data_IF_921870393719
#
_entry.id   IF_921870393719
#
_cell.length_a   1.000
_cell.length_b   1.000
_cell.length_c   1.000
_cell.angle_alpha   90.00
_cell.angle_beta   90.00
_cell.angle_gamma   90.00
#
_symmetry.space_group_name_H-M   'P 1'
#
loop_
_entity.id
_entity.type
_entity.pdbx_description
1 polymer ?
#
# COMPACT_ATOMS: atom_id res chain seq x y z
N UNK A 1 -12.26 9.87 -32.81
CA UNK A 1 -13.02 10.66 -32.54
C UNK A 1 -14.76 9.74 -32.72
N UNK A 2 -14.79 9.34 -33.69
CA UNK A 2 -16.55 8.59 -34.01
C UNK A 2 -16.31 7.04 -33.14
N UNK A 3 -15.55 6.68 -32.43
CA UNK A 3 -15.76 5.32 -31.92
C UNK A 3 -16.77 5.66 -30.48
N UNK A 4 -16.18 6.96 -30.21
CA UNK A 4 -16.14 7.04 -27.79
C UNK A 4 -17.96 7.77 -28.10
N UNK A 5 -18.36 8.45 -29.28
CA UNK A 5 -19.39 8.60 -29.28
C UNK A 5 -20.25 7.34 -29.47
N UNK A 6 -20.25 6.19 -30.01
CA UNK A 6 -20.83 4.97 -30.26
C UNK A 6 -20.66 4.73 -29.33
N UNK A 7 -19.48 4.28 -28.33
CA UNK A 7 -19.84 3.98 -27.15
C UNK A 7 -20.68 4.44 -25.87
N UNK A 8 -20.66 5.45 -26.06
CA UNK A 8 -21.73 6.59 -24.63
C UNK A 8 -22.81 6.02 -24.97
N UNK A 9 -23.57 6.00 -26.67
CA UNK A 9 -24.82 6.17 -26.68
C UNK A 9 -25.47 4.26 -26.22
N UNK A 10 -24.31 3.39 -26.30
CA UNK A 10 -25.16 2.14 -26.05
C UNK A 10 -24.45 1.81 -24.44
N UNK A 11 -23.60 2.54 -23.71
CA UNK A 11 -23.62 2.16 -22.49
C UNK A 11 -24.34 2.37 -21.67
N UNK A 12 -25.36 4.31 -22.35
CA UNK A 12 -26.36 5.16 -21.76
C UNK A 12 -27.59 3.43 -21.78
N UNK A 13 -27.71 2.87 -23.15
CA UNK A 13 -29.08 2.76 -23.10
C UNK A 13 -28.97 1.14 -22.17
N UNK A 14 -28.06 0.89 -22.16
CA UNK A 14 -27.26 -0.32 -21.73
C UNK A 14 -28.19 0.04 -20.02
N UNK A 15 -27.67 0.83 -19.56
CA UNK A 15 -28.23 1.54 -18.14
C UNK A 15 -29.67 1.67 -17.51
N UNK A 16 -30.19 2.29 -19.08
CA UNK A 16 -31.71 2.14 -18.94
C UNK A 16 -32.27 1.03 -19.39
N UNK A 17 -31.95 -0.33 -19.13
CA UNK A 17 -32.62 -1.66 -19.00
C UNK A 17 -32.68 -1.92 -17.44
N UNK A 18 -31.27 -1.52 -16.56
CA UNK A 18 -31.37 -2.06 -15.70
C UNK A 18 -32.07 -1.63 -14.04
N UNK A 19 -32.99 -1.47 -14.45
CA UNK A 19 -33.82 -1.24 -13.81
C UNK A 19 -34.97 -2.24 -13.32
N UNK A 20 -34.13 -3.06 -11.68
CA UNK A 20 -35.39 -4.01 -10.96
C UNK A 20 -34.61 -5.50 -11.55
N UNK A 21 -33.97 -5.81 -9.84
CA UNK A 21 -33.81 -7.21 -9.67
C UNK A 21 -32.27 -7.92 -9.99
N UNK A 22 -32.25 -8.88 -8.98
CA UNK A 22 -30.74 -9.22 -8.12
C UNK A 22 -29.95 -10.29 -9.20
N UNK A 23 -30.76 -10.41 -10.32
CA UNK A 23 -30.05 -10.71 -11.56
C UNK A 23 -28.41 -10.09 -12.02
N UNK A 24 -28.70 -8.32 -11.76
CA UNK A 24 -27.88 -7.44 -12.00
C UNK A 24 -26.36 -7.95 -11.55
N UNK A 25 -26.20 -8.67 -10.44
CA UNK A 25 -24.31 -8.68 -9.99
C UNK A 25 -23.75 -9.30 -10.40
N UNK A 26 -24.02 -10.08 -10.63
CA UNK A 26 -23.26 -11.59 -12.14
C UNK A 26 -23.12 -10.63 -13.65
N UNK A 27 -24.42 -9.57 -13.88
CA UNK A 27 -24.18 -9.26 -14.79
C UNK A 27 -22.97 -7.82 -14.67
N UNK A 28 -22.93 -7.41 -13.72
CA UNK A 28 -22.16 -6.44 -13.13
C UNK A 28 -20.46 -6.58 -13.30
N UNK A 29 -20.15 -7.59 -12.89
CA UNK A 29 -19.40 -8.67 -12.97
C UNK A 29 -18.69 -9.13 -13.99
N UNK A 30 -19.51 -9.27 -15.05
CA UNK A 30 -18.90 -9.53 -16.29
C UNK A 30 -18.39 -8.41 -17.28
N UNK A 31 -19.25 -7.37 -16.81
CA UNK A 31 -19.18 -6.41 -17.75
C UNK A 31 -17.65 -5.66 -17.30
N UNK A 32 -17.10 -5.56 -16.11
CA UNK A 32 -16.33 -5.24 -15.47
C UNK A 32 -15.14 -5.96 -15.79
N UNK A 33 -15.05 -7.44 -16.29
CA UNK A 33 -14.61 -7.80 -16.84
C UNK A 33 -13.90 -7.87 -18.18
N UNK A 34 -15.44 -7.11 -18.53
CA UNK A 34 -14.98 -7.10 -20.57
C UNK A 34 -14.07 -5.45 -20.91
N UNK A 35 -14.65 -4.64 -19.66
CA UNK A 35 -14.02 -3.73 -19.52
C UNK A 35 -12.71 -3.71 -19.22
N UNK A 36 -11.87 -4.46 -18.31
CA UNK A 36 -10.75 -4.60 -18.01
C UNK A 36 -9.56 -4.78 -19.47
N UNK A 37 -10.29 -6.29 -19.79
CA UNK A 37 -9.90 -6.89 -20.86
C UNK A 37 -9.43 -5.94 -22.37
N UNK A 38 -9.86 -5.05 -22.53
CA UNK A 38 -9.72 -4.48 -23.93
C UNK A 38 -8.95 -2.72 -23.55
N UNK A 39 -8.25 -2.77 -22.84
CA UNK A 39 -7.72 -1.65 -22.62
C UNK A 39 -6.47 -2.14 -23.18
N UNK A 40 -6.23 -0.77 -24.63
CA UNK A 40 -5.15 -0.72 -25.37
C UNK A 40 -3.87 -0.20 -24.71
N UNK A 41 -2.61 -0.84 -25.18
CA UNK A 41 -1.17 -0.45 -24.90
C UNK A 41 -1.59 0.96 -25.52
N UNK A 42 0.19 1.92 -24.90
CA UNK A 42 0.39 3.23 -25.39
C UNK A 42 -0.16 3.91 -27.03
N UNK A 43 -0.79 5.21 -26.09
CA UNK A 43 -0.59 6.25 -26.93
C UNK A 43 -0.55 7.44 -26.04
N UNK A 44 0.98 7.85 -26.43
CA UNK A 44 1.59 9.09 -25.48
C UNK A 44 0.78 10.77 -25.73
N UNK A 45 0.28 10.80 -24.90
CA UNK A 45 0.37 12.20 -24.72
C UNK A 45 0.59 13.13 -23.67
N UNK A 46 1.83 14.28 -24.23
CA UNK A 46 2.76 15.18 -23.33
C UNK A 46 2.02 15.60 -22.68
N UNK A 47 3.08 15.52 -21.66
CA UNK A 47 3.23 16.33 -20.19
C UNK A 47 2.64 17.52 -19.53
N UNK A 48 1.68 17.44 -19.69
CA UNK A 48 1.34 18.81 -18.19
C UNK A 48 2.25 19.51 -17.76
N UNK A 49 2.89 20.57 -17.48
CA UNK A 49 3.42 21.66 -16.35
C UNK A 49 2.52 21.22 -15.07
N UNK A 50 2.69 20.14 -13.78
CA UNK A 50 2.65 20.21 -12.84
C UNK A 50 3.14 20.84 -11.68
N UNK A 51 2.50 21.41 -11.13
CA UNK A 51 3.61 22.17 -9.53
C UNK A 51 3.27 21.51 -8.81
N UNK A 52 4.20 20.54 -7.63
CA UNK A 52 3.64 19.90 -6.53
C UNK A 52 3.43 20.76 -5.75
N UNK A 53 4.17 22.27 -5.60
CA UNK A 53 3.62 23.25 -4.53
C UNK A 53 2.81 24.00 -4.32
N UNK A 54 1.43 23.70 -4.71
CA UNK A 54 0.41 24.26 -5.06
C UNK A 54 -0.40 23.45 -4.00
N UNK A 55 -0.46 22.04 -3.64
CA UNK A 55 -1.24 21.07 -3.01
C UNK A 55 -0.63 21.22 -1.57
N UNK A 56 0.30 21.97 -1.49
CA UNK A 56 0.47 22.36 0.33
C UNK A 56 0.08 23.20 0.80
N UNK A 57 -0.63 24.38 0.02
CA UNK A 57 -1.49 25.69 0.63
C UNK A 57 -2.63 25.33 0.87
N UNK A 58 -3.04 24.22 1.28
CA UNK A 58 -4.22 24.14 2.31
C UNK A 58 -4.28 23.80 3.91
N UNK A 59 -3.25 23.58 4.32
CA UNK A 59 -3.04 23.42 5.51
C UNK A 59 -2.46 24.20 6.49
N UNK A 60 -3.09 25.59 6.87
CA UNK A 60 -2.53 26.25 8.20
C UNK A 60 -1.53 25.15 8.91
N UNK A 61 -0.84 24.39 8.90
CA UNK A 61 0.00 23.39 9.69
C UNK A 61 1.36 23.23 9.05
N UNK A 62 1.94 23.79 8.24
CA UNK A 62 3.16 23.32 7.43
C UNK A 62 4.20 24.63 7.96
N UNK A 63 5.39 24.52 8.20
CA UNK A 63 6.02 25.13 7.81
C UNK A 63 7.16 24.37 6.93
N UNK A 64 7.52 25.18 5.84
CA UNK A 64 8.82 25.00 5.12
C UNK A 64 9.98 25.04 5.15
N UNK A 65 11.04 24.61 5.30
CA UNK A 65 12.50 24.62 5.56
C UNK A 65 13.28 24.22 4.50
N UNK A 66 14.14 25.28 4.32
CA UNK A 66 15.19 24.89 2.48
C UNK A 66 16.50 24.12 3.02
N UNK A 67 17.12 23.08 3.16
CA UNK A 67 18.22 22.64 3.61
C UNK A 67 18.58 21.21 2.80
N UNK A 68 19.83 21.36 3.24
CA UNK A 68 20.77 20.88 1.73
C UNK A 68 21.21 19.15 1.64
N UNK A 69 21.33 18.93 0.29
CA UNK A 69 21.28 17.56 -0.42
C UNK A 69 22.66 16.58 0.25
N UNK A 70 23.13 16.55 1.39
CA UNK A 70 23.78 15.57 1.93
C UNK A 70 23.30 14.34 2.82
N UNK A 71 22.41 14.75 3.47
CA UNK A 71 21.82 13.34 4.32
C UNK A 71 21.24 11.99 4.24
N UNK A 72 21.15 11.93 2.79
CA UNK A 72 20.62 10.42 2.21
C UNK A 72 21.90 9.53 2.33
N UNK A 73 23.30 9.82 2.13
CA UNK A 73 24.28 8.93 2.73
C UNK A 73 24.48 8.24 4.36
N UNK A 74 23.82 9.15 5.42
CA UNK A 74 24.62 9.62 6.15
C UNK A 74 23.24 8.30 7.03
N UNK A 75 22.20 8.94 6.67
CA UNK A 75 20.91 8.53 7.04
C UNK A 75 21.35 6.46 7.23
N UNK A 76 21.71 5.79 6.04
CA UNK A 76 21.52 4.80 5.62
C UNK A 76 23.39 4.00 7.00
N UNK A 77 23.11 4.86 7.42
CA UNK A 77 24.77 3.97 8.42
C UNK A 77 24.17 3.93 10.38
N UNK A 78 23.22 4.71 10.11
CA UNK A 78 23.05 4.63 11.65
C UNK A 78 21.76 3.44 12.05
N UNK A 79 20.75 3.45 10.86
CA UNK A 79 19.56 2.30 11.10
C UNK A 79 19.81 1.23 11.15
N UNK A 80 20.88 0.45 11.58
CA UNK A 80 21.69 -0.75 11.62
C UNK A 80 21.41 -1.38 12.89
N UNK A 81 21.09 -0.59 14.00
CA UNK A 81 21.52 -1.45 15.28
C UNK A 81 20.26 -2.44 15.94
N UNK A 82 19.82 -3.43 14.52
CA UNK A 82 18.86 -3.91 14.96
C UNK A 82 19.22 -5.85 14.01
N UNK A 83 19.86 -5.95 14.42
CA UNK A 83 20.57 -7.16 13.70
C UNK A 83 20.03 -8.36 14.52
N UNK A 84 18.87 -8.80 14.47
CA UNK A 84 18.63 -10.16 15.02
C UNK A 84 19.44 -11.28 14.74
N UNK A 85 19.53 -11.12 13.41
CA UNK A 85 20.42 -12.66 12.94
C UNK A 85 21.64 -12.78 12.88
N UNK A 86 22.33 -13.40 13.87
CA UNK A 86 23.98 -13.01 14.03
C UNK A 86 24.49 -14.41 13.29
N UNK A 87 25.14 -14.01 12.19
CA UNK A 87 25.54 -14.58 10.95
C UNK A 87 26.69 -16.06 11.69
N UNK A 88 27.46 -15.85 12.66
CA UNK A 88 28.45 -16.40 13.15
C UNK A 88 28.12 -17.62 13.64
N UNK A 89 26.52 -18.52 13.56
CA UNK A 89 25.90 -19.79 13.89
C UNK A 89 25.60 -20.48 13.11
N UNK A 90 25.79 -21.88 12.17
CA UNK A 90 25.33 -22.75 11.58
C UNK A 90 23.82 -22.85 11.78
N UNK A 91 23.41 -22.57 10.20
CA UNK A 91 22.25 -22.48 10.32
C UNK A 91 21.89 -24.72 10.00
N UNK A 92 20.96 -24.57 11.30
CA UNK A 92 20.51 -26.11 11.27
C UNK A 92 19.29 -26.03 10.66
N UNK A 93 18.47 -24.72 9.92
CA UNK A 93 17.18 -25.23 9.44
C UNK A 93 17.28 -23.99 8.37
N UNK A 94 16.87 -24.70 6.80
CA UNK A 94 16.38 -23.87 5.54
C UNK A 94 15.30 -22.61 6.15
N UNK A 95 15.43 -21.49 5.05
CA UNK A 95 14.33 -20.81 4.87
C UNK A 95 13.21 -21.54 4.22
N UNK A 96 11.90 -21.17 5.14
CA UNK A 96 10.60 -21.75 4.71
C UNK A 96 9.64 -20.97 4.49
N UNK A 97 8.85 -21.12 2.85
CA UNK A 97 7.29 -20.90 2.56
C UNK A 97 6.72 -21.38 2.68
N UNK A 98 6.22 -21.35 4.05
CA UNK A 98 5.06 -22.73 4.38
C UNK A 98 3.14 -21.81 4.16
N UNK A 99 2.17 -22.75 3.43
CA UNK A 99 1.07 -22.79 3.16
C UNK A 99 -0.03 -22.64 4.71
N UNK A 100 -0.32 -21.28 4.48
CA UNK A 100 -1.56 -21.98 5.58
C UNK A 100 -3.04 -21.01 5.55
N UNK A 101 -3.89 -21.32 6.93
CA UNK A 101 -5.41 -20.53 6.03
C UNK A 101 -5.63 -20.03 7.79
N UNK A 102 -6.39 -18.71 7.76
CA UNK A 102 -7.28 -18.53 8.90
C UNK A 102 -8.66 -18.05 8.25
N UNK A 103 -9.49 -18.41 9.23
CA UNK A 103 -10.81 -18.89 8.91
C UNK A 103 -11.59 -18.12 10.36
N UNK A 104 -12.36 -17.00 10.61
CA UNK A 104 -13.42 -16.30 11.41
C UNK A 104 -14.58 -16.14 11.09
N UNK A 105 -15.22 -15.55 11.42
CA UNK A 105 -16.94 -15.10 10.93
C UNK A 105 -16.98 -14.56 9.78
N UNK A 106 -15.81 -13.81 9.57
CA UNK A 106 -16.25 -13.24 8.27
C UNK A 106 -15.56 -14.06 6.77
N UNK A 107 -15.26 -14.89 7.04
CA UNK A 107 -15.16 -15.93 6.13
C UNK A 107 -13.32 -16.49 6.63
N UNK A 108 -12.95 -17.30 5.25
CA UNK A 108 -11.64 -18.25 5.42
C UNK A 108 -10.62 -17.24 4.00
N UNK A 109 -9.24 -17.02 4.38
CA UNK A 109 -8.29 -16.71 3.37
C UNK A 109 -7.22 -18.02 3.56
N UNK A 110 -6.74 -17.99 2.69
CA UNK A 110 -5.15 -18.71 2.79
C UNK A 110 -4.27 -17.96 2.88
N UNK A 111 -3.21 -18.27 2.94
CA UNK A 111 -1.90 -17.40 2.82
C UNK A 111 -0.57 -18.35 2.91
N UNK A 112 0.67 -17.45 2.72
CA UNK A 112 1.36 -17.94 2.40
C UNK A 112 2.56 -17.22 3.72
N UNK A 113 3.50 -17.79 4.63
CA UNK A 113 4.38 -17.24 5.59
C UNK A 113 5.84 -17.40 5.28
N UNK A 114 6.18 -16.68 4.87
CA UNK A 114 8.26 -16.74 4.94
C UNK A 114 8.79 -16.46 6.64
N UNK A 115 9.55 -17.51 6.82
CA UNK A 115 10.35 -17.73 7.78
C UNK A 115 11.89 -17.68 7.44
N UNK A 116 12.32 -16.93 7.93
CA UNK A 116 13.82 -16.45 7.66
C UNK A 116 14.57 -17.65 8.24
N UNK A 117 15.56 -18.02 7.82
CA UNK A 117 16.73 -18.72 8.10
C UNK A 117 17.13 -18.42 9.26
N UNK A 118 17.52 -17.50 9.94
CA UNK A 118 17.75 -17.16 11.14
C UNK A 118 16.45 -17.13 12.50
N UNK A 119 15.43 -17.91 12.00
CA UNK A 119 14.44 -17.97 12.84
C UNK A 119 14.72 -18.98 14.05
N UNK A 120 14.84 -18.75 15.37
CA UNK A 120 14.55 -19.79 15.80
C UNK A 120 13.05 -19.32 17.19
N UNK A 121 12.79 -20.69 17.75
CA UNK A 121 11.60 -20.31 19.00
C UNK A 121 12.44 -19.46 19.91
N UNK A 122 11.37 -18.53 20.31
CA UNK A 122 11.77 -17.49 21.47
C UNK A 122 12.89 -16.21 21.40
N UNK A 123 12.93 -16.75 19.53
CA UNK A 123 13.34 -14.99 19.13
C UNK A 123 12.36 -14.54 18.61
N UNK A 124 11.96 -13.33 18.99
CA UNK A 124 11.03 -11.90 18.88
C UNK A 124 11.80 -11.17 17.63
N UNK A 125 10.87 -11.72 16.31
CA UNK A 125 11.37 -11.03 15.06
C UNK A 125 9.87 -10.09 14.81
N UNK A 126 10.10 -9.15 13.96
CA UNK A 126 9.78 -8.24 13.39
C UNK A 126 8.53 -9.59 12.17
N UNK A 127 7.31 -8.73 11.90
CA UNK A 127 6.29 -9.27 10.95
C UNK A 127 5.34 -8.43 10.04
N UNK A 128 5.59 -8.34 8.96
CA UNK A 128 5.55 -7.72 7.91
C UNK A 128 4.51 -8.70 6.92
N UNK A 129 3.22 -7.73 6.74
CA UNK A 129 2.37 -8.02 6.00
C UNK A 129 2.32 -7.23 4.64
N UNK A 130 2.29 -8.54 3.72
CA UNK A 130 2.44 -7.96 1.88
C UNK A 130 1.34 -8.23 1.72
N UNK A 131 0.27 -7.30 1.01
CA UNK A 131 -0.88 -7.49 0.11
C UNK A 131 -0.73 -7.41 -1.32
N UNK A 132 -0.92 -7.92 -1.79
CA UNK A 132 -0.71 -8.09 -3.28
C UNK A 132 -1.98 -7.44 -3.81
N UNK A 133 -1.37 -7.08 -5.14
CA UNK A 133 -2.35 -6.10 -6.33
C UNK A 133 -3.85 -7.16 -6.81
N UNK A 134 -4.74 -6.35 -7.38
CA UNK A 134 -5.39 -7.74 -8.04
C UNK A 134 -4.81 -8.53 -9.00
N UNK A 135 -5.61 -9.78 -9.48
CA UNK A 135 -4.71 -10.64 -10.35
C UNK A 135 -3.70 -11.53 -9.78
N UNK A 136 -2.92 -10.97 -8.84
CA UNK A 136 -1.60 -11.17 -8.17
C UNK A 136 -1.56 -12.28 -7.42
N UNK A 137 -1.20 -12.94 -6.81
CA UNK A 137 -0.82 -14.03 -5.70
C UNK A 137 0.41 -14.01 -4.34
N UNK A 138 0.21 -14.54 -3.73
CA UNK A 138 0.63 -14.57 -2.74
C UNK A 138 2.70 -14.93 -3.64
N UNK A 139 2.62 -15.60 -4.00
CA UNK A 139 4.40 -16.34 -4.49
C UNK A 139 4.76 -14.85 -5.74
N UNK A 140 3.73 -14.76 -6.24
CA UNK A 140 3.72 -13.53 -7.66
C UNK A 140 4.65 -12.49 -6.59
N UNK A 141 3.29 -11.70 -5.86
CA UNK A 141 3.97 -10.82 -5.25
C UNK A 141 5.21 -10.98 -4.20
N UNK A 142 5.98 -11.77 -3.61
CA UNK A 142 6.62 -12.27 -2.95
C UNK A 142 7.92 -11.86 -3.91
N UNK A 143 7.88 -12.96 -5.35
CA UNK A 143 8.74 -12.84 -6.33
C UNK A 143 9.37 -11.16 -6.87
N UNK A 144 8.33 -10.49 -7.03
CA UNK A 144 7.90 -9.21 -7.70
C UNK A 144 8.72 -8.29 -6.31
N UNK A 145 8.50 -8.38 -5.08
CA UNK A 145 9.09 -7.28 -4.38
C UNK A 145 10.07 -7.62 -3.62
N UNK A 146 10.95 -8.96 -3.86
CA UNK A 146 12.01 -9.17 -3.51
C UNK A 146 11.75 -9.21 -2.03
N UNK A 147 11.07 -9.26 -1.21
CA UNK A 147 10.63 -8.99 0.16
C UNK A 147 10.98 -10.25 1.07
N UNK A 148 11.03 -11.51 0.64
CA UNK A 148 12.07 -12.26 1.15
C UNK A 148 13.32 -12.63 1.52
N UNK A 149 14.06 -11.64 0.43
CA UNK A 149 15.30 -11.83 0.07
C UNK A 149 15.54 -10.64 1.43
N UNK A 150 14.97 -9.88 1.26
CA UNK A 150 14.92 -8.62 2.63
C UNK A 150 14.69 -9.18 4.04
N UNK A 151 13.92 -9.88 4.14
CA UNK A 151 13.52 -10.94 5.14
C UNK A 151 14.44 -11.54 5.56
N UNK A 152 15.60 -12.16 5.01
CA UNK A 152 16.83 -13.06 5.18
C UNK A 152 17.94 -12.33 5.76
N UNK A 153 17.79 -10.88 4.71
CA UNK A 153 19.17 -10.06 5.22
C UNK A 153 18.80 -9.38 6.25
N UNK A 154 17.47 -8.89 7.22
CA UNK A 154 17.28 -8.51 7.74
C UNK A 154 16.72 -8.81 9.56
N UNK A 155 16.42 -9.75 9.23
CA UNK A 155 15.42 -10.96 10.08
C UNK A 155 13.73 -10.59 10.19
N UNK A 156 13.11 -10.89 9.58
CA UNK A 156 11.90 -10.61 9.63
C UNK A 156 11.01 -11.41 9.40
N UNK A 157 9.91 -12.01 9.70
CA UNK A 157 8.73 -13.07 9.01
C UNK A 157 7.82 -12.01 8.16
N UNK A 158 7.76 -12.76 7.04
CA UNK A 158 6.52 -11.98 5.88
C UNK A 158 5.23 -12.81 5.84
N UNK A 159 4.37 -12.66 5.83
CA UNK A 159 3.00 -12.94 6.07
C UNK A 159 2.03 -12.51 4.72
N UNK A 160 1.73 -13.27 3.86
CA UNK A 160 1.56 -12.93 2.13
C UNK A 160 -0.19 -13.57 2.61
N UNK A 161 -1.60 -12.68 3.22
CA UNK A 161 -1.99 -13.32 3.19
C UNK A 161 -2.90 -12.90 1.34
N UNK A 162 -3.73 -14.12 0.72
CA UNK A 162 -4.30 -14.51 -0.44
C UNK A 162 -5.69 -14.11 -0.72
N UNK A 163 -5.98 -13.13 -1.56
CA UNK A 163 -7.32 -12.81 -2.37
C UNK A 163 -7.36 -13.63 -3.15
N UNK A 164 -8.20 -15.14 -2.91
CA UNK A 164 -7.79 -16.04 -4.41
C UNK A 164 -9.83 -15.71 -4.88
N UNK A 165 -9.67 -16.60 -6.40
CA UNK A 165 -10.42 -16.39 -7.18
C UNK A 165 -12.12 -16.89 -7.11
N UNK A 166 -12.00 -17.71 -5.63
CA UNK A 166 -13.09 -17.91 -5.06
C UNK A 166 -14.06 -16.90 -4.08
N UNK A 167 -12.80 -16.05 -3.29
CA UNK A 167 -13.11 -14.87 -2.77
C UNK A 167 -13.53 -13.82 -3.28
N UNK A 168 -12.42 -13.57 -4.63
CA UNK A 168 -13.20 -12.67 -5.28
C UNK A 168 -12.64 -13.12 -6.48
N UNK A 169 -13.50 -13.18 -8.00
CA UNK A 169 -13.05 -13.58 -9.26
C UNK A 169 -12.32 -12.66 -9.81
N UNK A 170 -11.72 -11.42 -9.51
CA UNK A 170 -10.61 -10.74 -10.11
C UNK A 170 -8.92 -10.81 -8.86
N UNK A 171 -9.33 -11.88 -8.11
CA UNK A 171 -8.21 -11.94 -7.13
C UNK A 171 -8.40 -10.72 -6.28
N UNK A 172 -9.03 -9.58 -6.10
CA UNK A 172 -8.86 -8.25 -5.74
C UNK A 172 -9.59 -7.96 -4.36
N UNK A 173 -9.07 -7.01 -3.25
CA UNK A 173 -9.48 -6.98 -1.99
C UNK A 173 -10.61 -5.81 -2.53
N UNK A 174 -11.49 -5.91 -1.94
CA UNK A 174 -12.56 -5.42 -1.27
C UNK A 174 -12.82 -3.75 -0.87
N UNK A 175 -11.75 -3.17 -0.81
CA UNK A 175 -11.61 -2.00 -0.23
C UNK A 175 -12.29 -0.60 -0.17
N UNK A 176 -13.13 -1.55 -1.30
CA UNK A 176 -14.27 -0.11 -1.49
C UNK A 176 -15.84 -0.32 -0.68
N UNK A 177 -16.34 -1.60 -0.45
CA UNK A 177 -17.05 -1.97 0.21
C UNK A 177 -16.99 -1.59 2.12
N UNK A 178 -18.37 -0.97 2.47
CA UNK A 178 -18.11 -0.48 3.70
C UNK A 178 -17.78 -1.57 4.72
N UNK A 179 -18.01 -2.76 4.43
CA UNK A 179 -18.23 -4.08 5.22
C UNK A 179 -16.82 -4.47 5.45
N UNK A 180 -16.09 -4.14 4.28
CA UNK A 180 -14.47 -4.64 4.51
C UNK A 180 -13.56 -3.30 4.91
N UNK A 181 -14.43 -2.54 5.14
CA UNK A 181 -13.50 -1.08 5.27
C UNK A 181 -13.51 -0.72 6.97
N UNK A 182 -14.17 -1.94 8.10
CA UNK A 182 -14.46 -1.51 9.48
C UNK A 182 -13.81 -2.54 9.98
N UNK A 183 -13.16 -2.25 11.58
CA UNK A 183 -12.75 -3.15 12.52
C UNK A 183 -13.44 -4.12 12.44
N UNK A 184 -12.94 -5.34 13.16
CA UNK A 184 -13.43 -6.88 13.14
C UNK A 184 -14.86 -7.26 12.13
N UNK A 185 -14.51 -6.54 10.57
CA UNK A 185 -15.28 -7.34 9.96
C UNK A 185 -15.19 -7.07 8.98
N UNK A 186 -15.55 -7.95 8.05
CA UNK A 186 -15.12 -8.02 6.91
C UNK A 186 -13.61 -8.72 6.35
N UNK A 187 -12.90 -8.18 5.26
CA UNK A 187 -11.66 -8.71 4.62
C UNK A 187 -10.49 -8.01 5.89
N UNK A 188 -10.72 -6.83 6.45
CA UNK A 188 -10.03 -6.35 7.90
C UNK A 188 -9.96 -7.04 9.10
N UNK A 189 -11.18 -8.05 9.52
CA UNK A 189 -10.99 -9.01 10.59
C UNK A 189 -10.52 -10.09 9.94
N UNK A 190 -10.45 -10.75 8.87
CA UNK A 190 -10.24 -11.59 8.69
C UNK A 190 -7.84 -11.53 8.11
N UNK A 191 -7.89 -10.48 7.99
CA UNK A 191 -6.16 -10.16 8.05
C UNK A 191 -5.75 -9.56 9.42
N UNK A 192 -6.44 -9.10 9.98
CA UNK A 192 -6.34 -8.55 11.50
C UNK A 192 -6.10 -10.25 12.29
N UNK A 193 -7.18 -10.93 12.16
CA UNK A 193 -6.90 -12.27 12.75
C UNK A 193 -5.91 -13.19 12.24
N UNK A 194 -5.62 -13.60 11.08
CA UNK A 194 -4.19 -13.71 10.47
C UNK A 194 -3.45 -13.30 11.29
N UNK A 195 -2.89 -12.47 11.23
CA UNK A 195 -1.56 -11.49 11.54
C UNK A 195 -1.70 -11.85 12.94
N UNK A 196 -2.96 -11.66 13.85
CA UNK A 196 -2.35 -11.91 15.29
C UNK A 196 -2.07 -13.39 15.25
N UNK A 197 -2.73 -14.64 15.14
CA UNK A 197 -2.49 -16.06 14.68
C UNK A 197 -1.03 -15.97 14.51
N UNK A 198 -0.49 -15.50 13.47
CA UNK A 198 0.99 -16.27 13.05
C UNK A 198 1.53 -15.46 14.14
N UNK A 199 1.57 -13.66 14.90
CA UNK A 199 2.30 -13.15 15.65
C UNK A 199 2.21 -14.04 16.79
N UNK A 200 1.67 -14.71 17.66
CA UNK A 200 1.15 -15.96 18.34
C UNK A 200 2.43 -16.68 18.29
N UNK A 201 1.81 -17.89 17.11
CA UNK A 201 2.39 -19.00 16.95
C UNK A 201 4.52 -18.89 16.95
N UNK A 202 4.30 -17.65 16.42
CA UNK A 202 5.84 -17.39 16.12
C UNK A 202 6.64 -16.15 16.55
N UNK A 203 5.95 -15.99 17.98
CA UNK A 203 6.34 -15.17 18.79
C UNK A 203 7.04 -13.81 18.47
N UNK A 204 6.11 -13.33 17.94
CA UNK A 204 6.49 -12.11 17.02
C UNK A 204 6.88 -10.55 18.19
N UNK A 205 7.19 -9.79 17.83
CA UNK A 205 7.34 -8.74 18.56
C UNK A 205 6.51 -7.89 18.20
N UNK A 206 5.30 -7.67 18.86
CA UNK A 206 4.03 -6.98 18.79
C UNK A 206 4.20 -5.53 18.43
N UNK A 207 5.10 -4.85 18.82
CA UNK A 207 5.68 -3.27 18.40
C UNK A 207 6.07 -3.43 17.27
N UNK A 208 5.99 -4.42 16.80
CA UNK A 208 6.98 -4.67 15.13
C UNK A 208 6.38 -5.24 14.07
N UNK A 209 4.52 -4.89 14.48
CA UNK A 209 4.20 -5.73 13.05
C UNK A 209 3.82 -4.13 12.08
N UNK A 210 3.77 -4.70 10.91
CA UNK A 210 3.34 -3.75 10.09
C UNK A 210 2.24 -4.37 8.61
N UNK A 211 2.33 -3.10 8.04
CA UNK A 211 1.68 -3.83 7.07
C UNK A 211 1.92 -3.34 5.51
N UNK A 212 1.95 -3.64 4.77
CA UNK A 212 2.15 -2.90 2.78
C UNK A 212 1.56 -3.28 1.88
N UNK A 213 1.52 -2.80 0.96
CA UNK A 213 0.57 -3.71 -0.75
C UNK A 213 0.82 -2.90 -1.35
N UNK A 214 0.28 -3.70 -2.26
CA UNK A 214 0.40 -2.55 -3.69
C UNK A 214 -1.01 -2.54 -4.45
N UNK A 215 -1.44 -1.37 -4.74
CA UNK A 215 -3.02 -1.17 -5.88
C UNK A 215 -4.02 -1.44 -4.52
N UNK A 216 -4.91 -2.75 -4.81
CA UNK A 216 -6.18 -2.68 -3.96
C UNK A 216 -5.64 -3.35 -2.98
N UNK A 217 -4.07 -3.85 -2.49
CA UNK A 217 -4.12 -4.60 -1.17
C UNK A 217 -3.13 -3.20 -0.63
N UNK A 218 -2.34 -2.11 -1.14
CA UNK A 218 -2.38 -0.73 -0.89
C UNK A 218 -3.01 -0.06 0.04
N UNK A 219 -4.50 -0.01 -0.57
CA UNK A 219 -5.99 0.28 -0.06
C UNK A 219 -6.24 -0.71 1.30
N UNK A 220 -5.82 -1.60 1.02
CA UNK A 220 -6.53 -2.75 2.37
C UNK A 220 -5.24 -2.58 3.28
N UNK A 221 -4.40 -2.09 3.09
CA UNK A 221 -2.92 -1.90 4.32
C UNK A 221 -3.06 -0.37 5.26
N UNK A 222 -4.08 0.78 4.15
CA UNK A 222 -4.25 1.69 4.70
C UNK A 222 -5.59 1.59 5.39
N UNK A 223 -6.53 0.74 5.16
CA UNK A 223 -7.58 0.35 5.92
C UNK A 223 -7.02 -0.09 7.19
N UNK A 224 -5.94 -1.19 7.18
CA UNK A 224 -5.79 -1.88 8.20
C UNK A 224 -5.03 -1.01 9.19
N UNK A 225 -4.12 0.35 9.13
CA UNK A 225 -3.45 1.11 10.11
C UNK A 225 -4.86 2.14 10.36
N UNK A 226 -5.73 1.98 9.89
CA UNK A 226 -6.90 3.02 10.26
C UNK A 226 -7.78 1.87 11.45
N UNK A 227 -8.08 1.20 11.09
CA UNK A 227 -8.94 -0.18 11.66
C UNK A 227 -8.62 -0.38 13.17
N UNK A 228 -7.01 -1.32 12.96
CA UNK A 228 -5.84 -1.92 13.36
C UNK A 228 -5.25 -1.13 14.36
N UNK A 229 -5.16 0.53 14.33
CA UNK A 229 -3.94 1.42 15.06
C UNK A 229 -3.34 0.22 16.11
N UNK A 230 -4.29 -0.84 17.37
CA UNK A 230 -3.13 -1.57 18.14
C UNK A 230 -2.42 -2.45 17.52
N UNK A 231 -2.75 -2.94 16.26
CA UNK A 231 -2.13 -4.03 15.85
C UNK A 231 -0.79 -3.67 14.85
N UNK A 232 -1.16 -2.71 14.12
CA UNK A 232 -0.18 -2.06 13.14
C UNK A 232 0.88 -0.83 12.91
N UNK A 233 2.17 -1.26 13.71
CA UNK A 233 2.82 -0.31 13.77
C UNK A 233 3.18 0.65 12.76
N UNK A 234 3.59 0.68 11.71
CA UNK A 234 3.40 1.29 10.33
C UNK A 234 2.86 0.28 9.15
N UNK A 235 2.69 1.37 8.09
CA UNK A 235 1.73 1.38 7.24
C UNK A 235 2.48 1.72 5.78
N UNK A 236 2.72 0.80 5.14
CA UNK A 236 3.32 1.21 3.44
C UNK A 236 2.61 1.21 2.10
N UNK A 237 2.00 2.13 1.56
CA UNK A 237 1.25 2.09 0.44
C UNK A 237 1.87 2.08 -0.87
N UNK A 238 2.01 1.33 -2.05
CA UNK A 238 2.37 1.47 -3.34
C UNK A 238 1.23 1.54 -4.49
N UNK A 239 1.16 2.80 -4.74
CA UNK A 239 0.19 3.21 -5.91
C UNK A 239 -1.61 3.12 -5.35
N UNK A 240 -1.76 3.28 -4.30
CA UNK A 240 -2.76 2.76 -3.26
C UNK A 240 -4.10 3.54 -3.39
N UNK A 241 -4.84 3.34 -2.33
CA UNK A 241 -6.16 4.24 -2.14
C UNK A 241 -6.75 5.18 -0.86
N UNK A 242 -7.04 6.38 -0.71
CA UNK A 242 -7.44 6.57 0.97
C UNK A 242 -8.58 5.88 1.50
N UNK A 243 -8.09 5.90 2.92
CA UNK A 243 -9.33 5.00 3.86
C UNK A 243 -10.52 5.92 3.20
N UNK A 244 -11.38 4.79 3.23
CA UNK A 244 -13.22 5.48 3.47
C UNK A 244 -13.25 6.18 2.10
N UNK A 245 -12.51 5.94 1.03
CA UNK A 245 -12.50 7.12 -0.29
C UNK A 245 -13.95 6.84 -1.25
N UNK A 246 -14.60 5.53 -1.17
CA UNK A 246 -15.20 4.97 -2.21
C UNK A 246 -16.03 3.90 -1.33
N UNK A 247 -17.51 3.55 -1.45
CA UNK A 247 -18.43 2.91 -1.09
C UNK A 247 -19.09 1.61 -1.64
N UNK A 248 -18.74 1.43 -3.03
CA UNK A 248 -19.30 0.71 -4.37
C UNK A 248 -18.09 0.65 -5.64
N UNK A 249 -18.44 -0.27 -5.63
CA UNK A 249 -17.79 -0.23 -7.66
C UNK A 249 -17.65 1.18 -8.51
N UNK A 250 -18.51 1.70 -8.43
CA UNK A 250 -18.78 2.85 -9.08
C UNK A 250 -18.12 4.19 -8.49
N UNK A 251 -18.14 4.35 -7.89
CA UNK A 251 -16.96 5.28 -6.58
C UNK A 251 -15.79 4.81 -6.76
N UNK A 252 -15.20 3.36 -6.43
CA UNK A 252 -14.08 3.09 -6.62
C UNK A 252 -13.67 3.47 -7.60
N UNK A 253 -13.70 3.03 -9.12
CA UNK A 253 -13.35 3.79 -10.64
C UNK A 253 -13.29 5.24 -10.50
N UNK A 254 -14.22 5.65 -10.11
CA UNK A 254 -14.31 7.65 -9.80
C UNK A 254 -12.66 7.83 -9.44
N UNK A 255 -12.42 7.39 -8.03
CA UNK A 255 -11.33 7.30 -7.41
C UNK A 255 -10.46 7.09 -7.64
N UNK A 256 -10.29 5.74 -8.28
CA UNK A 256 -8.85 5.20 -8.99
C UNK A 256 -8.30 6.39 -9.73
N UNK A 257 -9.35 6.64 -10.84
CA UNK A 257 -9.07 7.61 -11.47
C UNK A 257 -9.12 9.36 -11.73
N UNK A 258 -9.24 9.77 -10.24
CA UNK A 258 -9.35 11.40 -9.83
C UNK A 258 -8.94 11.79 -8.71
N UNK A 259 -9.09 10.59 -7.64
CA UNK A 259 -8.89 10.84 -5.95
C UNK A 259 -10.32 10.71 -5.86
N UNK A 260 -10.52 11.30 -4.50
CA UNK A 260 -11.69 11.27 -3.40
C UNK A 260 -11.93 13.01 -3.66
N UNK A 261 -13.10 13.32 -4.24
CA UNK A 261 -13.61 14.89 -4.19
C UNK A 261 -13.64 15.52 -2.70
N UNK A 262 -12.43 16.33 -2.16
CA UNK A 262 -12.19 16.90 -1.30
C UNK A 262 -13.41 17.84 -0.63
N UNK A 263 -14.31 18.15 -1.62
CA UNK A 263 -15.08 18.94 -1.24
C UNK A 263 -16.20 18.19 -0.79
N UNK A 264 -16.78 17.41 -0.58
CA UNK A 264 -17.55 16.21 -0.16
C UNK A 264 -17.47 15.22 0.75
N UNK A 265 -15.74 14.87 1.10
CA UNK A 265 -15.48 14.00 2.61
C UNK A 265 -15.44 14.63 3.64
N UNK A 266 -16.83 15.27 3.98
CA UNK A 266 -16.95 15.35 5.50
C UNK A 266 -17.60 14.09 5.81
N UNK A 267 -17.10 13.03 7.18
CA UNK A 267 -17.69 12.58 7.55
C UNK A 267 -17.16 11.20 8.52
N UNK A 268 -15.62 10.58 7.84
CA UNK A 268 -15.24 9.35 8.50
C UNK A 268 -13.87 10.41 9.49
N UNK A 269 -14.32 10.51 10.49
CA UNK A 269 -13.17 10.91 11.40
C UNK A 269 -13.08 9.44 12.65
N UNK A 270 -12.05 8.96 12.41
CA UNK A 270 -12.06 7.90 13.37
C UNK A 270 -10.99 9.03 14.07
N UNK A 271 -11.20 9.20 14.75
CA UNK A 271 -10.07 10.29 15.88
C UNK A 271 -8.76 9.24 16.91
N UNK A 272 -8.12 8.94 16.32
CA UNK A 272 -6.84 8.18 16.63
C UNK A 272 -5.50 8.76 15.56
N UNK A 273 -4.42 8.48 16.87
CA UNK A 273 -3.30 8.66 16.68
C UNK A 273 -2.62 8.40 15.21
N UNK A 274 -2.18 9.19 14.36
CA UNK A 274 -2.21 8.23 12.86
C UNK A 274 -1.01 7.71 12.89
N UNK A 275 -0.36 6.86 12.38
CA UNK A 275 0.16 5.63 12.26
C UNK A 275 1.56 5.87 11.22
N UNK A 276 2.80 6.13 11.05
CA UNK A 276 3.46 6.26 10.99
C UNK A 276 3.37 5.64 8.75
N UNK A 277 3.08 6.43 8.02
CA UNK A 277 2.97 6.05 6.73
C UNK A 277 4.11 6.20 5.47
N UNK A 278 4.25 5.23 4.76
CA UNK A 278 4.95 5.93 3.71
C UNK A 278 4.41 5.23 2.28
N UNK A 279 4.23 6.10 1.48
CA UNK A 279 3.44 6.29 0.28
C UNK A 279 4.43 6.54 -1.02
N UNK A 280 4.41 5.55 -2.02
CA UNK A 280 4.79 5.32 -3.25
C UNK A 280 4.30 5.33 -4.12
N UNK A 281 4.28 5.89 -5.51
CA UNK A 281 3.57 6.33 -6.54
C UNK A 281 4.27 6.72 -7.53
N UNK A 282 3.73 5.97 -9.04
CA UNK A 282 4.25 6.64 -10.35
C UNK A 282 3.39 7.55 -10.83
N UNK A 283 3.95 8.45 -11.28
CA UNK A 283 3.71 9.92 -11.83
C UNK A 283 2.60 9.53 -13.20
N UNK A 284 3.16 8.75 -13.69
CA UNK A 284 2.70 8.18 -15.24
C UNK A 284 1.47 6.85 -14.72
N UNK A 285 0.78 6.60 -13.50
CA UNK A 285 -0.04 5.29 -13.04
C UNK A 285 -1.13 5.75 -13.95
N UNK A 286 -1.73 4.84 -15.11
CA UNK A 286 -2.54 4.71 -15.38
C UNK A 286 -3.78 4.66 -14.78
N UNK A 287 -3.30 3.82 -13.70
CA UNK A 287 -5.00 2.42 -12.98
C UNK A 287 -5.13 3.50 -12.24
N UNK A 288 -4.30 4.07 -11.15
CA UNK A 288 -4.76 4.92 -10.17
C UNK A 288 -3.78 5.81 -10.22
N UNK A 289 -4.88 7.35 -10.23
CA UNK A 289 -4.06 8.90 -10.26
C UNK A 289 -3.15 9.08 -9.45
N UNK A 290 -2.28 9.46 -9.35
CA UNK A 290 -1.21 9.84 -8.13
C UNK A 290 -2.00 10.79 -7.41
N UNK A 291 -3.05 11.45 -7.79
CA UNK A 291 -3.44 12.22 -6.33
C UNK A 291 -4.01 11.33 -5.53
N UNK A 292 -4.81 10.12 -5.43
CA UNK A 292 -4.67 9.21 -4.65
C UNK A 292 -3.70 8.80 -3.21
N UNK A 293 -2.20 8.51 -3.87
CA UNK A 293 -1.02 8.52 -3.35
C UNK A 293 -1.03 9.78 -1.85
N UNK A 294 -1.03 11.00 -2.88
CA UNK A 294 -1.23 12.58 -2.14
C UNK A 294 -2.47 12.84 -1.02
N UNK A 295 -3.18 12.27 -1.55
CA UNK A 295 -4.57 12.00 -0.35
C UNK A 295 -4.46 10.95 0.96
N UNK A 296 -3.59 10.24 0.86
CA UNK A 296 -3.46 8.93 1.81
C UNK A 296 -2.09 9.74 2.22
N UNK A 297 -1.43 10.54 2.19
CA UNK A 297 -0.52 11.34 2.59
C UNK A 297 -1.14 12.56 3.67
N UNK A 298 -1.76 13.17 2.79
CA UNK A 298 -2.73 14.21 3.72
C UNK A 298 -3.00 13.79 4.80
N UNK A 299 -4.21 12.60 4.54
CA UNK A 299 -5.01 12.03 5.88
C UNK A 299 -4.41 11.43 6.60
N UNK A 300 -2.82 11.32 6.45
CA UNK A 300 -1.77 10.77 7.79
C UNK A 300 -1.08 11.71 8.02
N UNK A 301 -1.48 12.95 7.81
CA UNK A 301 -0.51 14.30 8.48
C UNK A 301 -1.77 15.18 8.55
N UNK A 302 -2.73 15.14 8.51
CA UNK A 302 -4.06 15.99 9.02
C UNK A 302 -5.40 15.97 10.28
N UNK A 303 -5.33 14.27 10.60
CA UNK A 303 -5.85 13.72 11.20
C UNK A 303 -6.01 14.24 12.38
N UNK A 304 -4.92 14.82 12.86
CA UNK A 304 -5.19 15.42 14.32
C UNK A 304 -5.11 16.61 14.41
N UNK A 305 -6.01 17.27 14.61
CA UNK A 305 -6.31 18.88 14.66
C UNK A 305 -5.42 19.67 15.83
N UNK A 306 -4.98 18.39 17.03
CA UNK A 306 -3.94 19.42 18.21
C UNK A 306 -2.56 19.37 17.60
N UNK A 307 -2.09 18.35 16.82
CA UNK A 307 -0.74 17.79 16.88
C UNK A 307 -0.08 19.13 16.11
N UNK A 308 0.90 19.60 16.74
CA UNK A 308 2.06 20.74 16.28
C UNK A 308 2.00 20.87 14.74
N UNK A 309 2.49 21.69 13.98
CA UNK A 309 3.04 21.67 12.89
C UNK A 309 4.08 20.38 12.71
N UNK A 310 4.14 20.32 11.24
CA UNK A 310 5.32 19.06 10.85
C UNK A 310 6.15 19.96 9.62
N UNK A 311 7.13 19.28 10.18
CA UNK A 311 8.70 20.27 9.50
C UNK A 311 8.26 19.17 8.37
N UNK A 312 8.79 20.04 6.66
CA UNK A 312 8.77 19.40 5.30
C UNK A 312 9.25 19.64 5.30
N UNK A 313 10.10 18.67 4.68
CA UNK A 313 11.57 18.07 3.87
C UNK A 313 11.68 17.78 2.64
N UNK A 314 11.72 18.07 1.35
CA UNK A 314 11.64 17.80 -0.08
C UNK A 314 13.12 17.84 -0.55
N UNK A 315 13.13 16.80 -1.46
CA UNK A 315 14.27 16.50 -1.76
C UNK A 315 14.15 15.52 -3.38
N UNK A 316 15.09 15.70 -4.23
CA UNK A 316 15.07 14.86 -5.82
C UNK A 316 16.12 13.89 -4.64
N UNK A 317 15.52 12.92 -6.08
CA UNK A 317 17.15 11.83 -6.35
C UNK A 317 16.78 11.08 -7.35
N UNK A 318 18.11 9.66 -7.55
CA UNK A 318 18.04 9.52 -8.87
C UNK A 318 18.49 7.88 -8.61
N UNK A 319 17.70 6.35 -8.51
CA UNK A 319 18.70 5.46 -8.58
C UNK A 319 17.64 4.51 -9.60
N UNK A 320 18.71 3.75 -10.07
CA UNK A 320 18.42 2.43 -11.21
C UNK A 320 18.45 3.15 -12.31
N UNK A 321 18.70 4.12 -12.88
CA UNK A 321 17.94 5.41 -13.96
C UNK A 321 16.01 5.46 -14.00
N UNK A 322 15.88 5.88 -12.85
CA UNK A 322 14.44 6.62 -12.44
C UNK A 322 14.88 7.22 -11.57
N UNK A 323 15.04 8.93 -11.82
CA UNK A 323 14.49 10.54 -10.72
C UNK A 323 12.95 9.95 -9.81
N UNK A 324 13.63 10.73 -9.10
CA UNK A 324 11.79 10.96 -8.00
C UNK A 324 12.30 11.90 -7.03
N UNK A 325 10.92 12.44 -6.59
CA UNK A 325 11.17 12.74 -5.75
C UNK A 325 10.30 13.05 -4.03
N UNK A 326 11.09 12.78 -3.17
CA UNK A 326 10.61 12.14 -1.68
C UNK A 326 10.25 13.44 -0.76
N UNK A 327 9.36 13.34 -0.06
CA UNK A 327 8.71 14.40 0.72
C UNK A 327 8.62 13.87 2.33
N UNK A 328 9.38 14.41 3.16
CA UNK A 328 9.28 13.60 4.76
C UNK A 328 8.63 14.71 5.51
N UNK A 329 7.53 13.97 6.79
CA UNK A 329 6.71 15.21 7.33
C UNK A 329 7.49 14.40 8.84
N UNK A 330 7.67 15.23 9.20
CA UNK A 330 8.87 15.05 10.66
C UNK A 330 7.90 15.79 11.68
N UNK A 331 7.78 15.07 12.78
CA UNK A 331 7.42 16.30 14.09
C UNK A 331 8.70 16.81 14.96
N UNK A 332 8.58 17.67 15.06
CA UNK A 332 9.61 19.02 15.52
C UNK A 332 10.37 18.30 16.87
N UNK A 333 10.01 16.70 17.00
CA UNK A 333 10.87 15.86 18.23
C UNK A 333 11.96 14.27 17.25
N UNK A 334 12.01 14.95 15.59
CA UNK A 334 12.79 14.14 14.97
C UNK A 334 11.53 13.06 14.75
N UNK A 335 10.70 12.48 15.04
CA UNK A 335 10.07 11.28 14.65
C UNK A 335 9.23 11.41 13.45
N UNK A 336 9.54 10.71 12.37
CA UNK A 336 9.42 10.73 10.69
C UNK A 336 7.52 9.93 11.14
N UNK A 337 6.73 10.78 10.49
CA UNK A 337 5.50 10.35 10.76
C UNK A 337 5.25 9.85 9.00
N UNK A 338 5.31 10.66 7.83
CA UNK A 338 5.22 10.15 6.53
C UNK A 338 5.96 10.38 5.77
N UNK A 339 6.23 9.84 5.08
CA UNK A 339 7.16 10.30 3.69
C UNK A 339 6.08 9.94 2.63
N UNK A 340 6.57 10.68 1.22
CA UNK A 340 5.99 10.42 -0.03
C UNK A 340 7.28 10.38 -1.07
N UNK A 341 7.07 9.46 -1.72
CA UNK A 341 8.04 9.23 -2.84
C UNK A 341 7.42 9.00 -4.52
N UNK A 342 7.16 9.78 -4.93
CA UNK A 342 6.78 9.99 -6.32
C UNK A 342 8.20 9.80 -7.14
N UNK A 343 8.03 8.73 -7.95
CA UNK A 343 8.68 8.12 -9.28
C UNK A 343 8.61 8.49 -10.82
N UNK A 344 9.46 9.18 -10.96
CA UNK A 344 9.23 9.69 -12.57
C UNK A 344 9.04 8.97 -13.38
N UNK A 345 8.28 9.46 -13.85
CA UNK A 345 7.99 8.46 -15.45
C UNK A 345 7.21 6.79 -15.07
N UNK A 346 7.03 6.50 -13.98
CA UNK A 346 6.30 5.13 -13.74
C UNK A 346 5.23 4.78 -13.56
N UNK A 347 5.07 3.85 -13.65
CA UNK A 347 3.18 3.16 -13.98
C UNK A 347 3.01 2.78 -12.90
N UNK A 348 1.77 2.01 -13.36
CA UNK A 348 0.87 1.23 -11.96
C UNK A 348 2.17 -0.21 -11.55
N UNK A 349 3.17 0.03 -10.73
CA UNK A 349 3.64 -0.79 -10.56
C UNK A 349 5.29 -0.81 -9.49
N UNK A 350 5.20 -1.82 -8.43
CA UNK A 350 6.05 -1.69 -7.57
C UNK A 350 7.58 -1.25 -8.32
N UNK A 351 7.57 -0.08 -7.43
CA UNK A 351 9.33 0.78 -7.86
C UNK A 351 10.45 -0.38 -7.03
N UNK A 352 11.75 -0.45 -8.27
CA UNK A 352 12.50 -1.11 -7.78
C UNK A 352 12.87 -3.00 -7.91
N UNK A 353 11.27 -3.41 -8.33
CA UNK A 353 11.02 -4.74 -8.03
C UNK A 353 11.72 -5.62 -9.12
N UNK A 354 11.17 -7.31 -8.66
CA UNK A 354 12.15 -8.03 -9.82
C UNK A 354 11.31 -8.44 -10.60
N UNK A 355 11.67 -8.47 -12.36
CA UNK A 355 10.49 -8.96 -13.10
C UNK A 355 10.37 -10.38 -13.44
N UNK A 356 10.37 -11.55 -12.12
CA UNK A 356 10.07 -12.40 -11.84
C UNK A 356 8.62 -12.51 -11.25
N UNK A 357 8.35 -11.12 -10.92
CA UNK A 357 6.67 -10.88 -10.23
C UNK A 357 5.89 -10.09 -11.46
N UNK A 358 4.67 -9.95 -11.27
CA UNK A 358 3.83 -8.68 -11.86
C UNK A 358 3.91 -7.82 -11.90
N UNK A 359 3.46 -6.73 -12.72
CA UNK A 359 3.40 -5.34 -11.92
C UNK A 359 4.30 -5.22 -10.90
N UNK A 360 6.08 -5.23 -11.39
CA UNK A 360 6.81 -4.54 -10.97
C UNK A 360 7.46 -3.89 -12.01
N UNK A 361 8.70 -2.67 -11.48
CA UNK A 361 9.30 -1.96 -11.96
C UNK A 361 10.95 -2.13 -11.59
N UNK A 362 11.97 -2.51 -12.51
CA UNK A 362 13.37 -2.53 -12.03
C UNK A 362 14.26 -1.97 -11.38
N UNK A 363 13.33 -0.58 -12.51
CA UNK A 363 14.33 0.45 -12.13
C UNK A 363 13.58 1.60 -11.06
N UNK A 364 14.07 2.34 -10.80
CA UNK A 364 14.03 3.76 -9.36
C UNK A 364 14.32 3.06 -8.25
N UNK A 365 13.74 3.60 -6.46
CA UNK A 365 14.59 3.69 -5.70
C UNK A 365 13.91 2.29 -5.46
N UNK A 366 14.07 1.17 -4.48
CA UNK A 366 13.72 0.03 -3.99
C UNK A 366 12.80 0.19 -3.03
N UNK A 367 11.65 0.11 -3.43
CA UNK A 367 10.23 0.52 -2.43
C UNK A 367 10.07 -0.54 -0.82
N UNK A 368 10.53 -1.58 -1.26
CA UNK A 368 10.85 -3.05 -0.47
C UNK A 368 12.17 -2.12 0.69
N UNK A 369 12.98 -1.94 0.38
CA UNK A 369 14.10 -1.66 1.15
C UNK A 369 13.93 -0.42 1.67
N UNK A 370 12.86 0.88 1.22
CA UNK A 370 12.82 2.26 1.37
C UNK A 370 11.71 2.13 2.91
N UNK A 371 10.45 1.09 2.61
CA UNK A 371 9.30 0.75 3.86
C UNK A 371 10.02 -0.12 4.66
N UNK A 372 10.78 -0.88 4.52
CA UNK A 372 11.43 -1.86 5.44
C UNK A 372 12.38 -0.45 6.63
N UNK A 373 13.10 0.20 5.86
CA UNK A 373 14.21 1.34 6.42
C UNK A 373 12.85 2.11 7.30
N UNK A 374 11.92 2.52 6.45
CA UNK A 374 10.65 3.96 7.32
C UNK A 374 10.50 3.05 8.69
N UNK A 375 9.71 1.65 8.39
CA UNK A 375 9.05 0.78 9.43
C UNK A 375 10.19 0.65 10.84
N UNK A 376 10.85 0.39 10.50
CA UNK A 376 12.26 0.18 11.45
C UNK A 376 12.49 1.86 12.32
N UNK A 377 12.93 2.48 11.43
CA UNK A 377 12.89 4.17 12.24
C UNK A 377 11.30 4.49 12.74
N UNK A 378 10.45 4.42 12.98
CA UNK A 378 9.39 4.58 12.82
C UNK A 378 8.59 4.20 14.68
N UNK A 379 9.62 2.74 15.25
CA UNK A 379 9.16 2.40 16.41
C UNK A 379 10.30 2.76 17.28
N UNK A 380 10.36 2.52 18.53
CA UNK A 380 11.27 2.91 19.45
C UNK A 380 10.94 1.98 20.77
#
# INVERSE_FOLDING_TARGET
>A
MKSYASFRKRFRAALSILGKSAKSARATSKIVKEAMSRLPGAASKKPTKFDPRRFSRGAAYVTASANDSRDVQNDARQATSGRACDRDVPAEHTSRFLAGSYTCDSGTREYKLYVPECYRAGVKLALVVMLHGCTQSPDDFAAGTRMNELAEEQGFLVLYPAQTASANGAKCWKWFKPEDQQRDRGEASILAGMTREVSAQYGVDERRVFVAGLSAGAAMAVILGETYPDLFAAVGAHSGLPYAAAHDALSAFRVMKSGRNSAKSRGVRVARATKPTIVFHGDRDQTVDMKNGAQIVRDAVVKDPNAPPMDVACSDGESEGRSFLRTVYGDPSGRHRVEHWIIRGAGHAWSGGSERGSYTDARGPNASTEMIRFFYSAVH
#
